data_IF_303588598574
#
_entry.id   IF_303588598574
#
_cell.length_a   1.000
_cell.length_b   1.000
_cell.length_c   1.000
_cell.angle_alpha   90.00
_cell.angle_beta   90.00
_cell.angle_gamma   90.00
#
_symmetry.space_group_name_H-M   'P 1'
#
loop_
_entity.id
_entity.type
_entity.pdbx_description
1 polymer ?
#
# COMPACT_ATOMS: atom_id res chain seq x y z
N UNK A 1 -19.83 -11.93 18.30
CA UNK A 1 -20.93 -11.08 17.63
C UNK A 1 -19.60 -10.28 17.07
N UNK A 2 -19.58 -9.95 15.76
CA UNK A 2 -18.21 -9.12 15.17
C UNK A 2 -18.52 -7.56 15.57
N UNK A 3 -17.27 -6.62 16.08
CA UNK A 3 -17.54 -5.46 16.64
C UNK A 3 -17.38 -4.55 15.30
N UNK A 4 -18.78 -3.64 15.86
CA UNK A 4 -19.01 -2.24 14.85
C UNK A 4 -19.10 -1.17 15.39
N UNK A 5 -18.70 -0.20 14.54
CA UNK A 5 -19.00 1.76 15.06
C UNK A 5 -20.26 1.83 13.79
N UNK A 6 -20.94 2.66 14.91
CA UNK A 6 -22.00 3.23 13.96
C UNK A 6 -21.57 4.82 14.16
N UNK A 7 -21.18 5.21 12.70
CA UNK A 7 -21.08 6.76 12.91
C UNK A 7 -22.34 7.44 12.66
N UNK A 8 -23.04 8.29 13.49
CA UNK A 8 -24.28 9.12 12.60
C UNK A 8 -23.93 9.81 11.51
N UNK A 9 -25.25 10.60 11.38
CA UNK A 9 -24.49 11.64 9.90
C UNK A 9 -24.13 12.68 10.81
N UNK A 10 -22.98 13.70 10.14
CA UNK A 10 -22.16 14.48 10.24
C UNK A 10 -21.61 15.15 9.59
N UNK A 11 -21.36 16.26 10.22
CA UNK A 11 -20.92 17.78 9.44
C UNK A 11 -19.23 17.59 9.85
N UNK A 12 -18.30 18.46 8.93
CA UNK A 12 -16.90 18.53 9.38
C UNK A 12 -16.23 19.88 9.79
N UNK A 13 -15.36 19.38 10.78
CA UNK A 13 -14.84 20.62 11.63
C UNK A 13 -13.73 21.12 10.09
N UNK A 14 -12.90 22.17 10.09
CA UNK A 14 -11.95 22.72 9.87
C UNK A 14 -10.67 22.33 10.26
N UNK A 15 -10.10 21.28 9.62
CA UNK A 15 -9.47 20.78 10.62
C UNK A 15 -7.85 20.55 9.86
N UNK A 16 -6.46 19.99 10.56
CA UNK A 16 -5.48 19.60 10.66
C UNK A 16 -5.07 18.49 11.01
N UNK A 17 -4.75 17.41 10.30
CA UNK A 17 -4.48 15.95 9.98
C UNK A 17 -3.31 15.74 10.48
N UNK A 18 -2.82 15.19 11.45
CA UNK A 18 -1.15 14.17 10.77
C UNK A 18 -1.26 13.31 10.48
N UNK A 19 -0.83 12.69 9.34
CA UNK A 19 -0.96 11.09 9.03
C UNK A 19 -0.02 10.23 9.61
N UNK A 20 -0.18 8.62 9.74
CA UNK A 20 0.69 7.79 10.17
C UNK A 20 1.55 7.77 9.13
N UNK A 21 2.95 6.96 9.37
CA UNK A 21 3.66 6.90 8.55
C UNK A 21 3.44 5.82 7.44
N UNK A 22 4.15 5.57 6.24
CA UNK A 22 3.60 5.19 4.93
C UNK A 22 4.06 4.24 4.96
N UNK A 23 2.90 3.33 5.28
CA UNK A 23 3.06 1.27 4.90
C UNK A 23 4.00 1.21 4.36
N UNK A 24 4.08 1.51 3.21
CA UNK A 24 4.62 0.94 1.79
C UNK A 24 6.28 1.61 1.83
N UNK A 25 6.73 2.95 2.10
CA UNK A 25 7.91 3.18 2.69
C UNK A 25 8.43 2.70 4.15
N UNK A 26 7.18 2.57 4.80
CA UNK A 26 8.34 1.58 6.28
C UNK A 26 8.35 0.24 6.08
N UNK A 27 8.11 -0.57 5.11
CA UNK A 27 8.24 -2.24 5.41
C UNK A 27 10.17 -2.07 4.00
N UNK A 28 9.85 -1.27 3.08
CA UNK A 28 10.86 -1.28 2.06
C UNK A 28 12.52 -0.55 3.21
N UNK A 29 11.54 0.41 4.06
CA UNK A 29 12.86 1.23 4.58
C UNK A 29 13.83 -0.32 5.65
N UNK A 30 12.59 -0.96 6.95
CA UNK A 30 13.12 -2.11 7.83
C UNK A 30 13.94 -2.60 6.76
N UNK A 31 13.16 -3.40 5.85
CA UNK A 31 14.23 -4.03 5.28
C UNK A 31 15.38 -3.75 4.43
N UNK A 32 15.44 -2.48 4.06
CA UNK A 32 16.95 -2.04 3.37
C UNK A 32 17.87 -2.03 4.30
N UNK A 33 17.53 -1.47 5.58
CA UNK A 33 18.47 -0.69 7.01
C UNK A 33 18.91 -1.97 7.49
N UNK A 34 17.57 -3.28 6.95
CA UNK A 34 18.62 -4.58 7.55
C UNK A 34 19.30 -5.51 6.85
N UNK A 35 19.46 -4.76 5.54
CA UNK A 35 20.60 -5.47 4.66
C UNK A 35 21.48 -4.53 4.60
N UNK A 36 21.48 -3.86 5.08
CA UNK A 36 22.69 -2.37 5.36
C UNK A 36 23.74 -2.99 5.70
N UNK A 37 24.93 -2.30 5.53
CA UNK A 37 26.80 -2.49 6.11
C UNK A 37 26.65 -1.81 7.30
N UNK A 38 26.00 -0.81 7.34
CA UNK A 38 25.95 -0.16 8.87
C UNK A 38 24.37 0.49 9.45
N UNK A 39 24.55 0.94 10.44
CA UNK A 39 23.76 1.04 11.38
C UNK A 39 22.45 2.31 10.74
N UNK A 40 21.14 2.18 10.50
CA UNK A 40 20.30 3.21 10.04
C UNK A 40 19.25 3.55 11.62
N UNK A 41 18.77 4.81 11.87
CA UNK A 41 17.99 5.41 12.72
C UNK A 41 16.81 5.72 11.73
N UNK A 42 15.80 5.63 11.62
CA UNK A 42 14.40 5.45 11.14
C UNK A 42 13.20 6.06 12.37
N UNK A 43 12.63 7.07 11.65
CA UNK A 43 11.40 7.92 11.98
C UNK A 43 10.53 7.88 11.30
N UNK A 44 9.55 8.50 11.94
CA UNK A 44 8.24 8.11 11.90
C UNK A 44 7.58 6.89 11.01
N UNK A 45 7.68 5.77 12.09
CA UNK A 45 7.85 4.05 11.17
C UNK A 45 6.14 4.40 11.72
N UNK A 46 5.68 3.81 10.36
CA UNK A 46 4.12 3.36 10.99
C UNK A 46 4.36 2.18 11.95
N UNK A 47 3.38 2.35 12.88
CA UNK A 47 2.98 1.18 14.01
C UNK A 47 1.53 0.73 13.61
N UNK A 48 2.13 -0.38 13.00
CA UNK A 48 0.75 -1.40 11.93
C UNK A 48 0.61 -2.67 12.85
N UNK A 49 -0.38 -3.59 11.89
CA UNK A 49 -0.16 -4.82 11.34
C UNK A 49 0.93 -5.53 10.69
N UNK A 50 0.76 -4.82 9.47
CA UNK A 50 1.83 -5.28 8.48
C UNK A 50 3.25 -4.90 8.76
N UNK A 51 3.73 -3.50 9.70
CA UNK A 51 5.25 -3.38 9.66
C UNK A 51 5.23 -4.17 11.33
N UNK A 52 4.41 -4.75 11.84
CA UNK A 52 4.86 -5.59 12.78
C UNK A 52 5.18 -7.13 12.83
N UNK A 53 4.65 -7.04 11.29
CA UNK A 53 5.23 -8.85 10.72
C UNK A 53 6.50 -8.43 10.17
N UNK A 54 6.72 -7.37 9.69
CA UNK A 54 8.17 -7.13 9.53
C UNK A 54 9.14 -6.87 10.34
N UNK A 55 9.17 -6.35 11.47
CA UNK A 55 9.47 -6.86 12.52
C UNK A 55 9.87 -7.77 13.15
N UNK A 56 8.82 -8.69 13.42
CA UNK A 56 8.73 -9.66 13.76
C UNK A 56 9.81 -10.76 13.16
N UNK A 57 9.73 -10.54 11.86
CA UNK A 57 10.22 -11.56 11.00
C UNK A 57 11.97 -11.15 11.05
N UNK A 58 12.23 -9.87 10.58
CA UNK A 58 13.68 -9.28 10.97
C UNK A 58 14.41 -9.98 12.45
N UNK A 59 13.57 -9.86 13.57
CA UNK A 59 14.25 -10.39 14.71
C UNK A 59 14.51 -11.87 14.49
N UNK A 60 13.45 -12.61 14.27
CA UNK A 60 13.69 -13.82 13.89
C UNK A 60 14.82 -14.23 13.14
N UNK A 61 14.99 -13.57 11.84
CA UNK A 61 15.97 -13.45 10.92
C UNK A 61 17.71 -13.12 11.71
N UNK A 62 17.40 -12.26 13.38
CA UNK A 62 18.69 -12.21 13.75
C UNK A 62 19.21 -10.75 13.90
N UNK A 63 18.39 -9.98 13.09
CA UNK A 63 18.73 -8.21 12.86
C UNK A 63 18.68 -7.84 14.27
N UNK A 64 19.76 -6.93 14.31
CA UNK A 64 19.24 -6.54 16.15
C UNK A 64 18.67 -4.93 15.66
N UNK A 65 17.52 -4.61 16.58
CA UNK A 65 16.79 -3.44 16.35
C UNK A 65 16.08 -3.10 18.10
N UNK A 66 17.07 -1.64 18.01
CA UNK A 66 16.94 -1.07 19.22
C UNK A 66 15.59 0.02 19.10
N UNK A 67 14.44 0.05 19.86
CA UNK A 67 13.32 0.79 19.94
C UNK A 67 14.04 1.89 20.79
N UNK A 68 13.87 3.09 20.33
CA UNK A 68 14.26 5.07 21.03
C UNK A 68 12.85 5.29 21.47
N UNK A 69 11.95 5.04 21.02
CA UNK A 69 10.77 6.17 21.25
C UNK A 69 9.41 5.12 19.99
N UNK A 70 8.26 6.18 20.11
CA UNK A 70 6.86 5.21 19.28
C UNK A 70 7.53 5.91 18.45
N UNK A 71 7.27 4.92 16.41
CA UNK A 71 7.87 5.35 15.46
C UNK A 71 8.95 5.84 15.71
N UNK A 72 10.10 5.55 16.25
CA UNK A 72 11.38 5.87 16.31
C UNK A 72 12.28 4.97 16.57
N UNK A 73 13.40 3.96 15.71
CA UNK A 73 14.08 2.77 16.12
C UNK A 73 14.88 3.03 15.35
N UNK A 74 16.44 2.34 15.64
CA UNK A 74 17.39 1.96 15.51
C UNK A 74 17.57 0.40 14.70
N UNK A 75 17.80 0.27 13.16
CA UNK A 75 18.39 -0.96 12.88
C UNK A 75 19.97 -1.29 12.57
N UNK A 76 20.23 -2.34 12.91
CA UNK A 76 21.92 -2.64 13.26
C UNK A 76 21.95 -3.49 11.71
N UNK A 77 22.23 -3.19 10.50
CA UNK A 77 22.90 -3.34 9.11
C UNK A 77 23.32 -4.93 9.76
N UNK A 78 22.80 -5.45 8.61
CA UNK A 78 23.81 -6.93 8.71
C UNK A 78 24.47 -7.74 7.51
N UNK A 79 25.26 -6.35 6.79
CA UNK A 79 25.78 -6.69 5.72
C UNK A 79 25.56 -7.04 4.28
N UNK A 80 24.28 -7.17 4.30
CA UNK A 80 23.32 -7.91 2.91
C UNK A 80 23.54 -9.54 3.17
N UNK A 81 23.06 -9.83 4.64
CA UNK A 81 23.36 -11.30 4.70
C UNK A 81 22.32 -11.64 6.10
N UNK A 82 21.74 -12.04 6.61
CA UNK A 82 20.87 -12.35 7.51
C UNK A 82 21.63 -13.67 8.62
N UNK A 83 21.88 -13.25 9.98
CA UNK A 83 22.71 -14.28 10.58
C UNK A 83 21.80 -15.46 11.07
N UNK A 84 20.28 -15.40 11.17
CA UNK A 84 20.05 -16.67 11.15
C UNK A 84 19.40 -17.03 9.77
N UNK A 85 19.94 -18.41 8.99
CA UNK A 85 19.66 -18.76 7.63
C UNK A 85 18.80 -20.27 8.08
N UNK A 86 18.36 -20.45 9.53
CA UNK A 86 16.88 -21.05 9.30
C UNK A 86 15.57 -20.32 10.41
N UNK A 87 14.06 -20.19 9.20
CA UNK A 87 13.61 -19.75 10.34
C UNK A 87 12.31 -19.86 9.60
N UNK A 88 11.01 -20.12 10.66
CA UNK A 88 10.05 -20.29 10.58
C UNK A 88 9.21 -18.57 10.44
N UNK A 89 8.29 -17.87 9.33
CA UNK A 89 8.07 -16.67 8.88
C UNK A 89 6.44 -16.59 9.23
N UNK A 90 5.78 -15.94 10.15
CA UNK A 90 4.54 -15.86 9.69
C UNK A 90 4.14 -14.48 9.41
N UNK A 91 4.08 -14.12 8.37
CA UNK A 91 3.75 -12.67 7.71
C UNK A 91 2.36 -12.14 7.25
N UNK A 92 1.22 -12.88 8.29
CA UNK A 92 0.00 -12.49 8.33
C UNK A 92 -0.66 -12.33 7.09
N UNK A 93 -1.48 -11.05 6.57
CA UNK A 93 -1.73 -10.67 5.35
C UNK A 93 -1.05 -9.31 4.71
N UNK A 94 0.56 -9.47 5.22
CA UNK A 94 1.50 -8.22 4.67
C UNK A 94 2.04 -8.31 3.43
N UNK A 95 1.46 -8.38 2.14
CA UNK A 95 2.19 -8.43 0.93
C UNK A 95 3.16 -7.62 0.58
N UNK A 96 3.23 -6.50 1.94
CA UNK A 96 4.60 -5.32 1.38
C UNK A 96 5.90 -6.03 2.66
N UNK A 97 5.31 -7.25 3.12
CA UNK A 97 6.53 -8.13 3.83
C UNK A 97 6.96 -9.09 3.19
N UNK A 98 5.87 -9.57 2.92
CA UNK A 98 5.98 -11.11 2.23
C UNK A 98 7.04 -11.49 0.62
N UNK A 99 6.90 -10.68 -0.04
CA UNK A 99 7.12 -10.33 -1.50
C UNK A 99 8.77 -10.28 -1.22
N UNK A 100 9.31 -8.55 -1.03
CA UNK A 100 10.17 -8.17 -0.54
C UNK A 100 11.65 -9.26 0.32
N UNK A 101 10.49 -9.96 1.36
CA UNK A 101 11.44 -11.00 2.18
C UNK A 101 11.73 -12.35 1.55
N UNK A 102 10.41 -12.62 0.90
CA UNK A 102 10.79 -13.97 -0.26
C UNK A 102 11.75 -13.86 -1.28
N UNK A 103 11.90 -12.94 -1.40
CA UNK A 103 13.03 -12.54 -2.68
C UNK A 103 13.81 -12.28 -2.05
N UNK A 104 14.29 -11.57 -0.81
CA UNK A 104 16.25 -11.66 -0.44
C UNK A 104 16.34 -12.96 0.04
N UNK A 105 15.63 -13.57 1.04
CA UNK A 105 15.41 -14.87 1.51
C UNK A 105 16.08 -15.59 0.27
N UNK A 106 15.32 -15.80 -0.81
CA UNK A 106 15.22 -16.94 -1.69
C UNK A 106 17.16 -16.88 -2.76
N UNK A 107 17.19 -15.39 -2.61
CA UNK A 107 18.79 -14.98 -3.19
C UNK A 107 19.46 -15.49 -2.26
N UNK A 108 19.57 -15.16 -1.12
CA UNK A 108 20.36 -15.02 0.20
C UNK A 108 20.99 -16.72 0.06
N UNK A 109 19.81 -17.69 0.08
CA UNK A 109 19.62 -19.16 0.55
C UNK A 109 19.67 -19.37 2.34
N UNK A 110 19.18 -20.16 2.21
CA UNK A 110 18.85 -20.74 3.99
C UNK A 110 18.31 -22.01 3.78
N UNK A 111 17.04 -21.69 5.05
CA UNK A 111 16.02 -22.61 5.25
C UNK A 111 14.82 -22.46 5.76
N UNK A 112 13.96 -21.29 5.26
CA UNK A 112 12.79 -20.67 5.27
C UNK A 112 11.43 -21.54 5.34
N UNK A 113 10.76 -21.52 6.44
CA UNK A 113 9.22 -21.62 6.04
C UNK A 113 8.29 -20.40 5.87
N UNK A 114 7.28 -19.54 4.54
CA UNK A 114 7.20 -18.45 4.64
C UNK A 114 5.34 -18.62 4.40
N UNK A 115 4.87 -18.25 5.74
CA UNK A 115 3.28 -18.43 5.75
C UNK A 115 2.19 -16.96 6.57
N UNK A 116 1.53 -17.44 6.29
CA UNK A 116 0.17 -16.09 6.54
C UNK A 116 -1.22 -16.93 7.08
N UNK A 117 -2.30 -15.73 7.32
CA UNK A 117 -3.31 -16.19 6.76
C UNK A 117 -4.51 -16.76 5.84
N UNK A 118 -5.07 -17.07 5.80
CA UNK A 118 -5.51 -17.99 4.66
C UNK A 118 -5.60 -17.24 3.67
N UNK A 119 -6.25 -15.79 3.31
CA UNK A 119 -6.19 -14.99 2.70
C UNK A 119 -5.05 -14.59 1.83
N UNK A 120 -3.53 -14.82 2.88
CA UNK A 120 -2.29 -14.79 1.76
C UNK A 120 -1.97 -15.75 0.62
N UNK A 121 -2.66 -17.17 1.66
CA UNK A 121 -2.37 -18.10 0.83
C UNK A 121 -3.25 -18.08 -0.52
N UNK A 122 -4.33 -16.76 -0.99
CA UNK A 122 -4.98 -16.97 -1.61
C UNK A 122 -4.35 -16.10 -2.71
N UNK A 123 -3.50 -15.26 -2.22
CA UNK A 123 -2.73 -14.14 -2.93
C UNK A 123 -1.81 -14.62 -4.08
N UNK A 124 -1.45 -14.02 -5.26
CA UNK A 124 -0.88 -15.33 -6.35
C UNK A 124 0.92 -14.03 -5.96
N UNK A 125 1.70 -15.25 -6.08
CA UNK A 125 3.20 -15.14 -6.06
C UNK A 125 4.13 -15.79 -7.18
N UNK A 126 3.22 -16.58 -7.46
CA UNK A 126 4.10 -17.44 -8.86
C UNK A 126 5.29 -17.07 -9.81
N UNK A 127 4.83 -15.18 -10.25
CA UNK A 127 5.49 -14.85 -11.23
C UNK A 127 6.42 -14.30 -10.85
N UNK A 128 6.68 -14.13 -9.70
CA UNK A 128 8.00 -13.48 -8.87
C UNK A 128 8.94 -15.24 -8.15
N UNK A 129 8.46 -16.16 -8.02
CA UNK A 129 8.78 -17.44 -7.61
C UNK A 129 9.34 -17.62 -9.21
N UNK A 130 8.72 -17.72 -10.49
CA UNK A 130 9.44 -18.00 -11.36
C UNK A 130 11.01 -17.19 -11.73
N UNK A 131 10.88 -16.21 -11.74
CA UNK A 131 11.76 -15.14 -11.66
C UNK A 131 12.47 -15.16 -10.68
N UNK A 132 12.60 -15.34 -9.76
CA UNK A 132 13.52 -16.23 -8.70
C UNK A 132 14.50 -17.25 -8.89
N UNK A 133 13.67 -18.17 -9.67
CA UNK A 133 14.18 -19.62 -9.86
C UNK A 133 14.97 -19.33 -10.94
N UNK A 134 14.82 -18.31 -11.96
CA UNK A 134 15.91 -18.08 -13.30
C UNK A 134 16.92 -17.64 -12.66
N UNK A 135 17.37 -16.55 -11.34
CA UNK A 135 18.23 -16.48 -10.31
C UNK A 135 18.87 -17.04 -9.65
N UNK A 136 18.48 -18.13 -9.71
CA UNK A 136 18.85 -19.85 -9.16
C UNK A 136 18.26 -20.02 -7.91
N UNK A 137 17.06 -19.22 -7.47
CA UNK A 137 16.76 -19.56 -5.98
C UNK A 137 16.14 -20.98 -6.37
N UNK A 138 15.85 -21.96 -4.85
CA UNK A 138 15.47 -22.72 -4.44
C UNK A 138 14.17 -22.58 -3.86
N UNK A 139 13.01 -22.53 -4.87
CA UNK A 139 11.62 -22.63 -4.14
C UNK A 139 10.94 -23.45 -4.31
N UNK A 140 9.98 -23.55 -3.25
CA UNK A 140 8.96 -24.80 -3.52
C UNK A 140 7.60 -24.08 -2.79
N UNK A 141 6.40 -24.74 -3.33
CA UNK A 141 5.38 -24.52 -2.77
C UNK A 141 5.04 -25.91 -1.71
N UNK A 142 4.22 -25.03 -0.72
CA UNK A 142 3.56 -25.95 0.52
C UNK A 142 2.47 -26.62 0.12
N UNK A 143 1.30 -25.89 -0.63
CA UNK A 143 -0.04 -25.73 -0.42
C UNK A 143 -0.09 -25.80 -1.90
N UNK A 144 -1.12 -24.99 -2.68
CA UNK A 144 -1.39 -25.12 -4.41
C UNK A 144 -0.28 -24.06 -4.59
N UNK A 145 -0.10 -24.39 -6.06
CA UNK A 145 0.97 -24.24 -6.82
C UNK A 145 1.07 -22.24 -7.27
N UNK A 146 2.18 -21.56 -7.52
CA UNK A 146 1.44 -20.13 -7.45
C UNK A 146 1.34 -19.39 -6.15
N UNK A 147 1.15 -20.08 -5.02
CA UNK A 147 0.68 -20.01 -3.88
C UNK A 147 1.32 -20.09 -2.54
N UNK A 148 1.54 -19.31 -1.80
CA UNK A 148 2.03 -19.54 -0.69
C UNK A 148 1.30 -20.17 0.34
N UNK A 149 1.68 -21.31 1.66
CA UNK A 149 2.79 -20.85 1.77
C UNK A 149 3.73 -21.54 0.71
N UNK A 150 5.14 -21.15 1.43
CA UNK A 150 6.56 -21.23 0.73
C UNK A 150 7.50 -21.83 1.74
N UNK A 151 8.40 -22.72 1.31
CA UNK A 151 9.58 -23.03 1.03
C UNK A 151 10.85 -22.80 0.48
N UNK A 152 11.68 -22.39 1.28
CA UNK A 152 12.98 -21.27 0.27
C UNK A 152 14.01 -22.12 1.21
N UNK A 153 14.73 -22.89 0.19
CA UNK A 153 15.91 -23.46 0.41
C UNK A 153 17.16 -22.72 0.06
N UNK A 154 18.73 -23.53 0.00
CA UNK A 154 19.98 -22.99 -0.83
C UNK A 154 19.82 -22.40 -2.13
N UNK A 155 20.32 -21.48 -2.56
CA UNK A 155 20.25 -21.01 -3.83
C UNK A 155 21.63 -21.76 -4.03
N UNK A 156 21.34 -21.96 -5.98
CA UNK A 156 22.64 -22.34 -6.80
C UNK A 156 22.66 -21.06 -7.64
N UNK A 157 23.54 -20.76 -8.29
CA UNK A 157 23.84 -20.14 -9.11
C UNK A 157 23.88 -20.22 -10.37
N UNK A 158 23.11 -20.33 -11.29
CA UNK A 158 23.30 -20.79 -12.60
C UNK A 158 24.04 -19.73 -13.59
N UNK A 159 24.50 -18.69 -14.03
CA UNK A 159 24.78 -17.28 -14.41
C UNK A 159 24.00 -17.30 -15.06
N UNK A 160 22.85 -17.20 -15.21
CA UNK A 160 21.49 -16.36 -15.46
C UNK A 160 21.44 -14.98 -15.31
N UNK A 161 21.05 -13.93 -16.09
CA UNK A 161 21.41 -12.67 -15.59
C UNK A 161 20.29 -11.99 -15.95
N UNK A 162 19.76 -12.01 -16.94
CA UNK A 162 18.33 -11.47 -17.70
C UNK A 162 17.25 -12.45 -17.48
N UNK A 163 16.13 -11.72 -16.52
CA UNK A 163 14.97 -12.05 -15.62
C UNK A 163 13.49 -11.48 -16.24
N UNK A 164 13.30 -12.22 -17.19
CA UNK A 164 11.65 -11.72 -17.75
C UNK A 164 10.75 -11.54 -16.60
N UNK A 165 9.78 -10.73 -16.30
CA UNK A 165 8.90 -11.01 -14.89
C UNK A 165 7.43 -10.25 -15.89
N UNK A 166 6.38 -10.63 -15.79
CA UNK A 166 5.33 -10.17 -15.91
C UNK A 166 4.80 -8.96 -14.90
N UNK A 167 4.26 -7.68 -15.92
CA UNK A 167 3.85 -6.49 -15.23
C UNK A 167 2.97 -5.97 -14.63
N UNK A 168 1.89 -7.32 -15.40
CA UNK A 168 0.34 -6.62 -15.17
C UNK A 168 -0.86 -7.48 -14.32
N UNK A 169 0.20 -8.05 -13.14
CA UNK A 169 -0.22 -8.81 -12.07
C UNK A 169 0.03 -8.01 -10.59
N UNK A 170 0.72 -7.78 -10.28
CA UNK A 170 1.13 -6.85 -9.31
C UNK A 170 2.62 -6.04 -9.27
N UNK A 171 3.08 -4.79 -9.03
CA UNK A 171 4.17 -4.43 -8.82
C UNK A 171 5.12 -4.62 -7.26
N UNK A 172 4.65 -5.36 -6.69
CA UNK A 172 5.17 -5.99 -5.66
C UNK A 172 6.47 -6.96 -6.11
N UNK A 173 5.82 -7.86 -7.49
CA UNK A 173 6.55 -8.60 -7.52
C UNK A 173 8.24 -7.91 -8.41
N UNK A 174 7.78 -6.94 -9.29
CA UNK A 174 9.09 -6.18 -9.39
C UNK A 174 9.99 -5.29 -8.54
N UNK A 175 9.11 -4.99 -7.32
CA UNK A 175 9.49 -3.99 -6.39
C UNK A 175 10.44 -5.47 -5.49
N UNK A 176 10.60 -6.59 -5.08
CA UNK A 176 10.87 -7.76 -4.46
C UNK A 176 12.34 -7.58 -5.08
N UNK A 177 11.81 -8.03 -6.48
CA UNK A 177 13.31 -8.56 -7.39
C UNK A 177 14.48 -6.93 -7.40
N UNK A 178 13.57 -5.88 -7.27
CA UNK A 178 14.36 -4.70 -7.38
C UNK A 178 15.44 -4.67 -6.18
N UNK A 179 14.86 -4.57 -4.82
CA UNK A 179 15.26 -5.03 -3.62
C UNK A 179 16.24 -6.08 -3.12
N UNK A 180 16.16 -7.58 -3.60
CA UNK A 180 16.88 -8.69 -3.31
C UNK A 180 18.01 -8.82 -4.55
N UNK A 181 18.12 -8.42 -5.79
CA UNK A 181 19.29 -8.93 -6.60
C UNK A 181 20.46 -8.14 -6.22
N UNK A 182 20.66 -7.11 -5.57
CA UNK A 182 21.79 -6.40 -5.61
C UNK A 182 22.49 -6.88 -4.31
N UNK A 183 21.92 -7.86 -3.37
CA UNK A 183 22.46 -8.74 -2.41
C UNK A 183 23.30 -9.98 -2.83
N UNK A 184 23.31 -10.10 -4.34
CA UNK A 184 24.43 -11.01 -5.55
C UNK A 184 25.38 -10.46 -5.57
N UNK A 185 25.55 -9.02 -5.29
CA UNK A 185 27.06 -8.83 -5.95
C UNK A 185 26.93 -8.69 -7.41
N UNK A 186 25.70 -9.15 -7.89
CA UNK A 186 25.83 -9.49 -9.55
C UNK A 186 25.01 -8.21 -10.28
N UNK A 187 25.76 -7.97 -11.54
CA UNK A 187 24.84 -7.36 -12.27
C UNK A 187 23.77 -8.65 -13.02
N UNK A 188 22.26 -7.58 -12.71
CA UNK A 188 21.32 -8.42 -13.55
C UNK A 188 20.40 -7.28 -14.52
N UNK A 189 19.59 -8.07 -15.54
CA UNK A 189 18.30 -7.31 -16.25
C UNK A 189 17.53 -7.56 -15.94
N UNK A 190 16.90 -7.13 -15.58
CA UNK A 190 14.82 -7.35 -15.73
C UNK A 190 14.19 -7.25 -16.50
N UNK A 191 13.29 -7.82 -17.66
CA UNK A 191 12.68 -7.09 -18.38
C UNK A 191 11.60 -7.66 -18.03
N UNK A 192 10.37 -6.36 -18.43
CA UNK A 192 9.35 -6.30 -18.02
C UNK A 192 9.01 -7.59 -19.95
N UNK A 193 7.71 -7.84 -19.32
CA UNK A 193 6.45 -8.54 -19.99
C UNK A 193 5.15 -8.22 -19.88
N UNK A 194 4.93 -7.53 -21.17
CA UNK A 194 3.66 -6.96 -21.07
C UNK A 194 3.54 -5.64 -20.78
N UNK A 195 2.61 -5.00 -19.84
CA UNK A 195 2.69 -3.78 -19.65
C UNK A 195 2.77 -3.60 -17.92
N UNK A 196 3.53 -2.69 -17.59
CA UNK A 196 3.85 -2.49 -15.97
C UNK A 196 2.50 -1.59 -15.62
N UNK A 197 2.00 -2.21 -14.38
CA UNK A 197 0.84 -1.23 -13.56
C UNK A 197 1.53 -1.34 -12.39
N UNK A 198 0.80 -0.24 -11.71
CA UNK A 198 0.93 0.76 -10.57
C UNK A 198 2.69 1.39 -10.80
N UNK A 199 2.86 1.52 -11.27
CA UNK A 199 4.58 2.37 -11.43
C UNK A 199 4.83 3.06 -10.62
N UNK A 200 3.68 4.13 -9.99
CA UNK A 200 4.56 4.67 -8.48
C UNK A 200 4.77 4.03 -7.46
N UNK A 201 4.33 2.63 -7.11
CA UNK A 201 5.04 2.08 -6.63
C UNK A 201 6.48 1.56 -7.06
N UNK A 202 7.05 1.05 -7.82
CA UNK A 202 8.35 1.06 -8.23
C UNK A 202 8.80 2.67 -8.34
N UNK A 203 8.86 3.79 -8.11
CA UNK A 203 9.37 4.59 -8.30
C UNK A 203 9.40 4.96 -6.71
N UNK A 204 8.56 4.38 -5.88
CA UNK A 204 9.19 4.57 -4.67
C UNK A 204 10.31 3.74 -4.43
N UNK A 205 10.58 2.02 -4.99
CA UNK A 205 11.20 1.56 -4.24
C UNK A 205 12.76 1.55 -5.07
N UNK A 206 12.49 2.67 -6.24
CA UNK A 206 13.93 2.79 -6.65
C UNK A 206 14.55 4.45 -5.76
N UNK A 207 13.64 4.86 -5.98
CA UNK A 207 13.99 6.20 -4.56
C UNK A 207 14.24 5.97 -3.47
N UNK A 208 14.07 4.77 -3.21
CA UNK A 208 14.55 4.30 -1.60
C UNK A 208 15.91 3.68 -2.15
N UNK A 209 15.94 3.03 -2.98
CA UNK A 209 17.20 1.74 -2.72
C UNK A 209 18.58 3.08 -3.42
N UNK A 210 17.77 4.44 -3.55
CA UNK A 210 19.18 5.09 -4.64
C UNK A 210 19.95 6.03 -2.78
N UNK A 211 18.63 5.82 -1.68
CA UNK A 211 19.31 7.00 -0.47
C UNK A 211 19.36 5.73 -0.04
N UNK A 212 19.81 4.14 -0.53
CA UNK A 212 20.54 3.19 0.27
C UNK A 212 21.40 2.80 -0.60
N UNK A 213 21.90 3.82 -1.41
CA UNK A 213 23.42 3.59 -2.19
C UNK A 213 23.40 2.78 -3.28
N UNK A 214 21.83 2.58 -3.28
CA UNK A 214 22.01 1.33 -4.77
C UNK A 214 20.87 2.33 -5.65
N UNK A 215 21.68 2.16 -7.22
CA UNK A 215 21.57 3.30 -8.28
C UNK A 215 20.93 1.79 -9.36
N UNK A 216 19.51 2.04 -9.71
CA UNK A 216 18.79 1.05 -10.77
C UNK A 216 18.67 1.71 -11.89
N UNK A 217 19.03 1.44 -13.13
CA UNK A 217 18.64 2.20 -14.25
C UNK A 217 17.40 1.91 -14.90
N UNK A 218 16.44 2.47 -15.31
CA UNK A 218 15.16 1.87 -15.57
C UNK A 218 15.04 2.63 -16.91
N UNK A 219 14.72 1.82 -17.81
CA UNK A 219 14.64 2.36 -19.61
C UNK A 219 13.12 2.32 -19.32
N UNK A 220 12.65 3.04 -19.31
CA UNK A 220 10.83 3.61 -19.49
C UNK A 220 10.13 2.51 -18.99
N UNK A 221 10.24 1.64 -17.75
CA UNK A 221 9.75 0.64 -17.24
C UNK A 221 10.01 -0.48 -17.65
N UNK A 222 10.44 -0.50 -19.03
CA UNK A 222 10.80 -1.78 -19.60
C UNK A 222 11.88 -2.73 -19.13
N UNK A 223 13.08 -2.12 -19.03
CA UNK A 223 13.89 -2.49 -18.44
C UNK A 223 14.74 -2.20 -17.78
N UNK A 224 15.26 -2.93 -16.36
CA UNK A 224 15.95 -2.25 -15.26
C UNK A 224 17.15 -3.26 -15.27
N UNK A 225 18.45 -2.42 -14.93
CA UNK A 225 19.65 -2.65 -14.86
C UNK A 225 20.10 -2.41 -13.54
N UNK A 226 20.49 -4.14 -12.69
CA UNK A 226 21.14 -3.58 -11.56
C UNK A 226 22.69 -3.90 -11.47
N UNK A 227 23.31 -2.73 -11.01
CA UNK A 227 24.89 -2.64 -11.19
C UNK A 227 25.38 -3.97 -10.49
N UNK A 228 26.81 -4.37 -11.03
CA UNK A 228 27.55 -5.44 -9.81
C UNK A 228 28.26 -4.50 -8.93
N UNK A 229 28.57 -5.54 -7.78
CA UNK A 229 28.89 -5.14 -6.60
C UNK A 229 28.09 -4.23 -5.74
N UNK A 230 26.86 -3.72 -5.96
CA UNK A 230 25.84 -2.89 -5.39
C UNK A 230 25.56 -3.33 -4.23
N UNK A 231 26.19 -2.46 -2.97
CA UNK A 231 25.61 -3.01 -2.01
C UNK A 231 24.82 -2.34 -0.82
N UNK A 232 24.13 -2.31 -0.07
CA UNK A 232 22.95 -0.95 1.04
C UNK A 232 24.12 -1.12 1.66
N UNK A 233 24.14 0.57 1.92
CA UNK A 233 24.85 1.54 2.81
C UNK A 233 23.76 2.36 3.01
N UNK A 234 22.97 2.13 4.41
CA UNK A 234 21.98 3.39 4.94
C UNK A 234 22.24 4.20 5.15
N UNK A 235 21.26 5.53 5.01
CA UNK A 235 21.07 7.34 5.38
C UNK A 235 21.63 6.59 7.28
N UNK A 236 22.14 7.93 7.62
CA UNK A 236 22.32 7.76 9.32
C UNK A 236 20.83 8.29 9.75
N UNK A 237 19.79 8.97 9.16
CA UNK A 237 18.37 8.68 9.31
C UNK A 237 17.91 9.06 8.41
N UNK A 238 16.57 8.46 8.62
CA UNK A 238 15.22 8.40 7.79
C UNK A 238 14.12 8.77 8.03
N UNK A 239 13.84 9.54 7.43
CA UNK A 239 12.29 10.09 7.93
C UNK A 239 11.56 9.20 6.80
N UNK A 240 10.26 8.68 7.56
CA UNK A 240 9.69 7.75 6.76
C UNK A 240 8.33 8.91 6.69
N UNK A 241 7.81 9.25 5.43
CA UNK A 241 6.47 10.26 5.05
C UNK A 241 5.26 9.60 5.35
N UNK A 242 4.53 10.65 5.54
CA UNK A 242 3.11 10.23 6.15
C UNK A 242 2.51 9.60 4.81
N UNK A 243 1.59 8.70 4.82
CA UNK A 243 0.84 7.19 4.06
C UNK A 243 -0.34 8.38 3.36
N UNK A 244 0.16 8.63 2.06
CA UNK A 244 -0.77 9.04 0.81
C UNK A 244 -1.63 8.85 0.36
N UNK A 245 -2.15 7.43 0.27
CA UNK A 245 -3.05 6.76 0.39
C UNK A 245 -4.21 7.04 1.95
N UNK A 246 -3.20 7.15 3.04
CA UNK A 246 -4.18 7.34 4.25
C UNK A 246 -4.73 8.44 3.73
N UNK A 247 -4.10 9.55 3.25
CA UNK A 247 -4.44 11.14 3.09
C UNK A 247 -5.73 11.16 2.29
N UNK A 248 -5.74 10.60 1.17
CA UNK A 248 -7.06 10.44 0.34
C UNK A 248 -8.36 10.41 1.20
N UNK A 249 -8.81 9.33 2.50
CA UNK A 249 -10.00 9.79 2.90
C UNK A 249 -10.18 10.79 3.80
N UNK A 250 -9.24 12.01 4.35
CA UNK A 250 -9.41 13.43 4.66
C UNK A 250 -9.64 14.80 3.62
N UNK A 251 -8.75 14.34 2.77
CA UNK A 251 -8.60 15.11 1.22
C UNK A 251 -10.83 14.82 0.98
N UNK A 252 -10.76 13.90 0.88
CA UNK A 252 -11.93 13.15 -0.24
C UNK A 252 -13.14 14.15 1.33
N UNK A 253 -12.96 13.94 2.81
CA UNK A 253 -13.50 14.70 3.51
C UNK A 253 -14.20 16.34 3.04
N UNK A 254 -12.84 16.89 2.95
CA UNK A 254 -12.67 17.77 2.83
C UNK A 254 -13.66 18.92 2.31
N UNK A 255 -13.22 17.97 0.46
CA UNK A 255 -14.42 17.97 -0.98
C UNK A 255 -15.75 17.86 -0.54
N UNK A 256 -15.87 16.51 0.54
CA UNK A 256 -17.25 16.26 0.19
C UNK A 256 -18.37 16.94 0.97
N UNK A 257 -17.78 17.41 2.42
CA UNK A 257 -17.85 18.23 2.98
C UNK A 257 -17.93 19.83 2.71
N UNK A 258 -17.64 20.19 1.97
CA UNK A 258 -16.98 21.42 1.35
C UNK A 258 -16.38 22.74 2.49
N UNK A 259 -15.03 21.75 3.03
CA UNK A 259 -14.89 22.36 4.30
C UNK A 259 -13.08 22.32 4.64
N UNK A 260 -12.32 23.33 5.00
CA UNK A 260 -11.23 22.86 4.78
C UNK A 260 -10.50 21.78 5.47
N UNK A 261 -9.71 20.51 4.86
CA UNK A 261 -9.12 19.76 5.49
C UNK A 261 -7.69 20.07 4.96
N UNK A 262 -6.23 20.22 6.14
CA UNK A 262 -5.15 19.80 5.80
C UNK A 262 -5.25 18.70 6.19
N UNK A 263 -4.17 18.05 5.47
CA UNK A 263 -3.03 16.92 5.98
C UNK A 263 -1.79 17.31 5.67
N UNK A 264 -0.67 16.52 6.73
CA UNK A 264 0.34 16.71 7.11
C UNK A 264 1.31 15.87 7.27
N UNK A 265 2.65 15.29 6.50
CA UNK A 265 3.30 14.41 6.78
C UNK A 265 3.57 14.39 5.37
N UNK A 266 3.36 14.29 3.87
CA UNK A 266 3.29 14.72 2.48
C UNK A 266 3.30 16.18 2.41
N UNK A 267 3.30 16.12 0.55
CA UNK A 267 3.52 18.05 0.52
C UNK A 267 3.99 17.88 -1.36
N UNK A 268 4.33 18.96 -2.23
CA UNK A 268 4.54 18.28 -3.56
C UNK A 268 5.70 18.02 -3.82
N UNK A 269 6.44 17.50 -3.09
CA UNK A 269 7.63 16.60 -2.98
C UNK A 269 7.56 15.35 -3.11
N UNK A 270 6.57 14.92 -2.66
CA UNK A 270 6.27 13.23 -2.09
C UNK A 270 6.74 12.78 -3.05
N UNK A 271 7.85 11.48 -2.20
CA UNK A 271 7.85 10.34 -3.59
C UNK A 271 6.80 9.44 -3.69
N UNK A 272 5.85 9.65 -3.17
CA UNK A 272 4.01 8.70 -3.12
C UNK A 272 3.33 8.82 -4.27
N UNK A 273 3.39 7.98 -5.18
CA UNK A 273 2.34 8.65 -6.16
C UNK A 273 0.54 9.03 -5.91
N UNK A 274 0.27 7.91 -5.12
CA UNK A 274 -1.17 8.40 -4.35
C UNK A 274 -1.46 9.97 -3.83
N UNK A 275 -0.44 10.83 -3.89
CA UNK A 275 -0.38 12.07 -3.85
C UNK A 275 -1.13 12.83 -4.73
N UNK A 276 -0.77 11.92 -6.19
CA UNK A 276 -1.94 12.42 -6.93
C UNK A 276 -3.39 12.91 -6.88
N UNK A 277 -3.67 11.83 -5.85
CA UNK A 277 -5.12 11.55 -5.74
C UNK A 277 -5.56 13.31 -5.26
N UNK A 278 -4.71 14.12 -4.63
CA UNK A 278 -5.38 15.30 -4.57
C UNK A 278 -6.03 16.47 -6.09
N UNK A 279 -4.95 15.63 -6.54
CA UNK A 279 -4.79 16.47 -8.33
C UNK A 279 -6.59 15.83 -8.81
N UNK A 280 -6.63 14.70 -9.17
CA UNK A 280 -8.00 13.82 -8.94
C UNK A 280 -9.28 14.42 -8.39
N UNK A 281 -8.99 15.45 -7.18
CA UNK A 281 -10.06 15.92 -6.36
C UNK A 281 -10.04 17.15 -7.05
N UNK A 282 -9.06 17.87 -7.60
CA UNK A 282 -9.43 19.41 -8.24
C UNK A 282 -9.79 19.18 -9.52
N UNK A 283 -9.61 18.55 -10.42
CA UNK A 283 -10.64 18.47 -11.94
C UNK A 283 -11.93 18.09 -11.55
N UNK A 284 -12.12 17.97 -10.69
CA UNK A 284 -14.01 17.24 -10.13
C UNK A 284 -14.22 18.55 -9.42
N UNK A 285 -13.58 19.49 -8.81
CA UNK A 285 -14.20 20.45 -8.25
C UNK A 285 -13.63 20.92 -6.71
N UNK A 286 -12.50 20.45 -6.20
CA UNK A 286 -11.79 20.72 -5.04
C UNK A 286 -10.74 21.99 -5.10
N UNK A 287 -10.56 22.85 -4.46
CA UNK A 287 -9.44 23.82 -4.69
C UNK A 287 -8.75 22.97 -3.82
N UNK A 288 -7.28 23.21 -3.94
CA UNK A 288 -6.07 22.13 -3.69
C UNK A 288 -4.51 23.35 -3.51
N UNK A 289 -4.66 22.96 -1.87
CA UNK A 289 -3.17 23.98 -1.46
C UNK A 289 -1.56 22.89 -1.24
N UNK A 290 -1.25 23.11 -2.02
CA UNK A 290 0.34 22.12 -1.89
C UNK A 290 0.88 23.02 -1.03
N UNK A 291 1.53 22.23 -0.09
CA UNK A 291 2.73 22.71 0.42
C UNK A 291 4.01 21.79 0.56
N UNK A 292 5.10 22.52 1.11
CA UNK A 292 6.18 21.52 1.08
C UNK A 292 5.73 20.22 2.58
N UNK A 293 5.33 20.14 3.35
CA UNK A 293 5.06 19.41 4.21
C UNK A 293 3.26 19.28 4.39
N UNK A 294 2.61 19.43 4.06
CA UNK A 294 1.05 19.59 3.71
C UNK A 294 0.50 19.64 2.64
N UNK A 295 -0.93 19.07 2.33
CA UNK A 295 -1.83 19.34 0.94
C UNK A 295 -3.29 19.66 1.72
N UNK A 296 -4.04 20.62 1.24
CA UNK A 296 -4.93 21.02 1.59
C UNK A 296 -6.66 20.88 0.55
N UNK A 297 -7.40 20.51 1.07
CA UNK A 297 -8.35 20.47 0.22
C UNK A 297 -9.57 21.14 0.83
N UNK A 298 -10.21 21.90 0.05
CA UNK A 298 -11.41 22.11 0.22
C UNK A 298 -12.42 22.70 -0.94
N UNK A 299 -13.85 23.01 -0.85
CA UNK A 299 -14.45 23.35 -1.89
C UNK A 299 -15.19 24.50 -2.00
N UNK A 300 -15.89 25.29 -2.54
CA UNK A 300 -17.12 26.31 -2.63
C UNK A 300 -18.27 25.29 -2.51
N UNK A 301 -19.44 26.01 -1.31
CA UNK A 301 -20.73 24.95 -1.22
C UNK A 301 -20.99 25.24 -2.40
N UNK A 302 -20.98 26.02 -3.06
CA UNK A 302 -22.12 26.80 -4.57
C UNK A 302 -21.37 25.84 -5.62
N UNK A 303 -20.20 25.27 -5.60
CA UNK A 303 -19.68 24.71 -6.56
C UNK A 303 -20.14 22.86 -6.57
N UNK A 304 -20.36 22.45 -7.63
CA UNK A 304 -21.00 21.03 -7.63
C UNK A 304 -19.49 20.33 -7.68
N UNK A 305 -19.73 18.91 -7.32
CA UNK A 305 -18.77 17.80 -7.17
C UNK A 305 -18.86 17.33 -8.77
N UNK A 306 -17.90 17.29 -9.93
CA UNK A 306 -17.72 17.03 -11.15
C UNK A 306 -18.11 15.11 -11.01
N UNK A 307 -19.17 14.67 -11.63
CA UNK A 307 -18.65 13.42 -12.40
C UNK A 307 -17.08 13.28 -13.22
N UNK A 308 -16.87 11.84 -12.71
CA UNK A 308 -15.44 11.43 -13.58
C UNK A 308 -15.53 10.40 -14.18
N UNK A 309 -14.74 10.21 -15.19
CA UNK A 309 -14.02 8.99 -15.79
C UNK A 309 -12.71 8.82 -15.75
N UNK A 310 -12.54 8.06 -14.98
CA UNK A 310 -10.67 7.83 -14.35
C UNK A 310 -10.06 6.51 -14.71
N UNK A 311 -8.96 6.63 -15.32
CA UNK A 311 -7.82 5.85 -15.69
C UNK A 311 -7.08 5.70 -13.98
N UNK A 312 -7.18 5.38 -12.76
CA UNK A 312 -7.09 4.91 -11.85
C UNK A 312 -5.77 4.11 -12.05
N UNK A 313 -4.88 3.83 -12.56
CA UNK A 313 -3.81 3.00 -12.87
C UNK A 313 -2.47 3.42 -11.67
N UNK A 314 -2.44 5.53 -11.88
CA UNK A 314 -1.11 5.91 -11.54
C UNK A 314 -1.66 6.11 -9.68
N UNK A 315 -3.34 5.96 -9.05
CA UNK A 315 -3.65 6.10 -7.94
C UNK A 315 -4.07 4.99 -7.41
N UNK A 316 -4.02 3.72 -7.48
CA UNK A 316 -4.15 2.17 -7.13
C UNK A 316 -5.30 1.92 -6.04
N UNK A 317 -4.49 2.55 -4.76
CA UNK A 317 -5.12 2.12 -3.81
C UNK A 317 -5.64 3.49 -3.19
N UNK A 318 -5.48 4.66 -3.34
CA UNK A 318 -6.23 5.68 -3.06
C UNK A 318 -7.51 6.21 -3.93
N UNK A 319 -7.73 5.83 -5.01
CA UNK A 319 -8.89 5.36 -6.10
C UNK A 319 -9.94 4.66 -5.21
N UNK A 320 -9.71 4.06 -4.37
CA UNK A 320 -10.61 3.46 -3.64
C UNK A 320 -11.81 4.70 -3.06
N UNK A 321 -10.96 5.66 -2.46
CA UNK A 321 -11.91 6.92 -1.62
C UNK A 321 -12.65 7.54 -2.46
N UNK A 322 -12.37 7.60 -4.06
CA UNK A 322 -13.09 7.98 -4.89
C UNK A 322 -14.58 7.45 -5.29
N UNK A 323 -14.59 5.75 -5.18
CA UNK A 323 -15.79 5.40 -5.29
C UNK A 323 -16.97 5.93 -4.29
N UNK A 324 -16.67 6.35 -3.44
CA UNK A 324 -17.57 6.95 -2.06
C UNK A 324 -17.92 8.33 -2.91
N UNK A 325 -16.54 9.21 -2.94
CA UNK A 325 -16.97 10.54 -3.80
C UNK A 325 -17.85 10.71 -4.85
N UNK A 326 -18.32 9.48 -5.53
CA UNK A 326 -19.15 9.64 -6.80
C UNK A 326 -20.88 8.98 -6.51
N UNK A 327 -20.42 9.00 -5.22
CA UNK A 327 -21.68 9.41 -4.54
C UNK A 327 -22.44 10.55 -4.07
N UNK A 328 -21.78 11.31 -4.44
CA UNK A 328 -21.73 12.98 -4.07
C UNK A 328 -21.88 13.84 -5.03
N UNK A 329 -21.79 13.05 -6.64
CA UNK A 329 -21.59 13.70 -7.76
C UNK A 329 -23.14 13.82 -8.20
N UNK A 330 -24.09 13.12 -8.01
CA UNK A 330 -25.16 12.65 -8.75
C UNK A 330 -25.14 12.15 -9.81
N UNK A 331 -24.64 11.58 -10.46
CA UNK A 331 -24.13 11.23 -12.02
C UNK A 331 -23.47 10.32 -11.96
N UNK A 332 -23.39 9.53 -13.06
CA UNK A 332 -22.36 8.33 -12.99
C UNK A 332 -20.85 8.36 -12.95
N UNK A 333 -19.92 8.16 -12.38
CA UNK A 333 -18.56 7.88 -12.11
C UNK A 333 -18.29 6.79 -12.82
N UNK A 334 -16.79 6.27 -13.22
CA UNK A 334 -16.33 5.60 -13.21
C UNK A 334 -14.53 5.16 -13.14
N UNK A 335 -14.45 4.43 -12.42
CA UNK A 335 -12.89 3.94 -12.38
C UNK A 335 -12.45 3.07 -13.48
N UNK A 336 -11.69 3.12 -14.21
CA UNK A 336 -10.75 2.08 -15.01
C UNK A 336 -9.32 1.51 -14.94
N UNK A 337 -8.72 0.60 -15.10
CA UNK A 337 -7.51 -0.13 -14.94
C UNK A 337 -7.03 -0.34 -13.43
N UNK A 338 -8.34 -0.66 -13.05
CA UNK A 338 -8.26 -1.33 -11.00
C UNK A 338 -8.36 -2.61 -11.58
N UNK A 339 -7.56 -3.66 -11.80
CA UNK A 339 -8.24 -4.79 -12.15
C UNK A 339 -6.92 -5.67 -11.04
N UNK A 340 -5.95 -5.36 -11.00
CA UNK A 340 -5.35 -5.29 -9.52
C UNK A 340 -6.07 -5.33 -7.66
N UNK A 341 -6.78 -4.67 -8.11
CA UNK A 341 -8.30 -4.51 -6.75
C UNK A 341 -8.67 -6.08 -6.58
N UNK A 342 -8.91 -6.89 -7.77
CA UNK A 342 -9.20 -8.13 -7.33
C UNK A 342 -8.37 -9.47 -6.73
N UNK A 343 -7.33 -8.52 -6.35
CA UNK A 343 -5.65 -9.74 -5.78
C UNK A 343 -5.09 -8.99 -4.51
N UNK A 344 -5.62 -7.86 -4.11
CA UNK A 344 -5.18 -7.21 -2.82
C UNK A 344 -5.97 -7.98 -1.55
N UNK A 345 -5.76 -7.36 0.00
CA UNK A 345 -6.27 -7.97 1.20
C UNK A 345 -7.74 -8.54 0.37
N UNK A 346 -8.70 -7.84 -0.27
CA UNK A 346 -9.88 -8.71 -1.11
C UNK A 346 -10.20 -8.41 -2.07
N UNK A 347 -10.90 -9.18 -2.92
CA UNK A 347 -11.16 -8.53 -4.26
C UNK A 347 -12.13 -7.27 -3.82
N UNK A 348 -11.54 -6.47 -4.00
CA UNK A 348 -12.07 -4.87 -3.65
C UNK A 348 -12.90 -4.09 -4.80
N UNK A 349 -13.14 -4.67 -6.06
CA UNK A 349 -14.14 -4.51 -6.59
C UNK A 349 -15.23 -4.96 -6.64
N UNK A 350 -15.02 -6.51 -6.02
CA UNK A 350 -16.79 -7.05 -5.45
C UNK A 350 -17.38 -6.36 -4.44
N UNK A 351 -16.47 -6.38 -3.30
CA UNK A 351 -16.43 -5.59 -2.08
C UNK A 351 -16.82 -4.11 -2.45
N UNK A 352 -16.39 -3.54 -2.76
CA UNK A 352 -16.79 -2.20 -3.14
C UNK A 352 -18.04 -2.05 -3.84
N UNK A 353 -18.27 -2.97 -5.07
CA UNK A 353 -19.80 -3.02 -5.02
C UNK A 353 -21.25 -3.00 -4.42
N UNK A 354 -20.93 -4.62 -3.72
CA UNK A 354 -21.54 -5.25 -3.14
C UNK A 354 -22.18 -4.00 -1.75
N UNK A 355 -21.12 -3.17 -1.47
CA UNK A 355 -21.16 -2.51 0.24
C UNK A 355 -21.93 -1.14 -0.66
N UNK A 356 -21.69 -0.55 -1.74
CA UNK A 356 -22.34 0.74 -2.11
C UNK A 356 -23.69 0.32 -2.61
N UNK A 357 -23.74 -1.34 -3.11
CA UNK A 357 -25.28 -1.41 -3.70
C UNK A 357 -26.31 -1.21 -1.85
N UNK A 358 -26.05 -1.52 -1.11
CA UNK A 358 -26.37 -1.52 0.52
C UNK A 358 -27.11 -0.03 0.87
N UNK A 359 -26.15 1.00 -0.01
CA UNK A 359 -26.30 2.35 0.11
C UNK A 359 -27.22 2.69 -0.53
N UNK A 360 -28.00 1.83 -1.88
CA UNK A 360 -28.91 2.18 -3.08
C UNK A 360 -28.00 2.57 -4.27
N UNK A 361 -26.91 2.37 -4.12
CA UNK A 361 -26.26 3.05 -5.55
C UNK A 361 -26.45 1.68 -6.68
N UNK A 362 -26.62 1.92 -7.94
CA UNK A 362 -26.70 1.31 -8.88
C UNK A 362 -25.29 1.09 -9.57
N UNK A 363 -24.58 -0.18 -9.18
CA UNK A 363 -23.26 -0.66 -9.63
C UNK A 363 -22.77 -1.44 -10.83
N UNK A 364 -22.20 -1.13 -11.36
CA UNK A 364 -21.84 -2.36 -12.57
C UNK A 364 -20.19 -2.46 -12.62
N UNK A 365 -20.06 -3.77 -12.45
CA UNK A 365 -18.63 -4.36 -12.28
C UNK A 365 -18.24 -5.18 -13.56
N UNK A 366 -16.80 -4.77 -14.17
CA UNK A 366 -16.03 -5.43 -14.97
C UNK A 366 -15.01 -6.12 -14.30
N UNK A 367 -14.08 -6.92 -15.11
CA UNK A 367 -12.62 -7.09 -14.94
C UNK A 367 -12.03 -6.18 -14.29
N UNK A 368 -11.53 -5.24 -14.64
CA UNK A 368 -10.51 -4.13 -14.45
C UNK A 368 -11.47 -2.60 -14.48
N UNK A 369 -12.86 -2.63 -14.07
CA UNK A 369 -13.10 -1.30 -13.79
C UNK A 369 -15.01 -1.76 -12.80
N UNK A 370 -15.05 -0.44 -12.54
CA UNK A 370 -16.36 0.22 -11.68
C UNK A 370 -17.02 1.34 -12.11
N UNK A 371 -18.60 1.08 -12.44
CA UNK A 371 -19.55 1.96 -12.57
C UNK A 371 -20.27 2.42 -11.43
N UNK A 372 -20.43 3.64 -10.67
CA UNK A 372 -20.84 3.79 -9.78
C UNK A 372 -22.14 5.10 -10.50
N UNK A 373 -23.31 4.84 -10.33
CA UNK A 373 -24.34 5.69 -10.40
C UNK A 373 -25.32 5.57 -8.76
N UNK A 374 -24.99 6.67 -8.26
CA UNK A 374 -25.44 7.43 -7.52
C UNK A 374 -27.20 7.56 -6.96
N UNK A 375 -27.68 7.04 -5.96
CA UNK A 375 -28.78 7.32 -5.83
C UNK A 375 -29.49 8.32 -5.68
N UNK A 376 -30.77 8.79 -5.89
CA UNK A 376 -31.44 9.85 -5.36
C UNK A 376 -31.29 10.00 -3.79
N UNK A 377 -31.56 8.96 -3.09
CA UNK A 377 -31.12 9.05 -1.46
C UNK A 377 -30.60 7.81 -0.91
N UNK A 378 -29.78 8.39 -0.63
CA UNK A 378 -28.84 6.92 0.32
C UNK A 378 -29.84 6.35 0.97
N UNK A 379 -29.62 5.13 1.00
CA UNK A 379 -30.22 4.46 2.29
C UNK A 379 -29.12 4.69 3.79
N UNK A 380 -29.86 5.22 4.88
CA UNK A 380 -29.33 5.18 6.43
C UNK A 380 -29.57 3.90 6.91
N UNK A 381 -28.24 3.93 7.93
CA UNK A 381 -27.66 2.66 8.53
C UNK A 381 -27.40 1.58 7.81
N UNK A 382 -27.04 1.88 6.34
CA UNK A 382 -26.54 0.69 5.82
C UNK A 382 -25.12 0.23 6.47
N UNK A 383 -25.36 -1.77 6.49
CA UNK A 383 -24.17 -2.18 7.52
C UNK A 383 -23.28 -2.64 6.57
N UNK A 384 -21.85 -1.56 6.48
CA UNK A 384 -20.64 -2.28 5.84
C UNK A 384 -20.11 -3.09 6.72
N UNK A 385 -19.78 -4.38 5.33
CA UNK A 385 -18.76 -5.12 5.29
C UNK A 385 -17.56 -5.18 5.05
N UNK A 386 -16.55 -4.90 5.92
CA UNK A 386 -14.84 -4.72 5.28
C UNK A 386 -14.19 -5.58 5.05
N UNK A 387 -14.60 -6.72 4.64
CA UNK A 387 -13.81 -8.03 4.15
C UNK A 387 -12.35 -8.41 4.69
N UNK A 388 -11.91 -7.92 6.14
CA UNK A 388 -10.58 -7.68 6.65
C UNK A 388 -10.04 -6.83 6.01
N UNK A 389 -10.45 -5.98 5.15
CA UNK A 389 -9.78 -4.70 4.35
C UNK A 389 -10.00 -3.07 5.03
N UNK A 390 -8.42 -2.37 5.10
CA UNK A 390 -8.47 -1.40 6.17
C UNK A 390 -9.20 -0.10 5.55
N UNK A 391 -9.44 -0.35 3.62
CA UNK A 391 -9.31 0.65 2.82
C UNK A 391 -11.26 0.80 2.88
N UNK A 392 -11.62 -0.56 2.90
CA UNK A 392 -13.02 -0.51 2.97
C UNK A 392 -13.77 0.58 3.96
N UNK A 393 -13.02 0.31 5.54
CA UNK A 393 -13.46 0.38 6.74
C UNK A 393 -13.36 2.43 6.69
N UNK A 394 -12.29 2.62 5.96
CA UNK A 394 -11.67 3.75 6.36
C UNK A 394 -12.61 4.85 4.60
N UNK A 395 -13.27 4.14 3.79
CA UNK A 395 -13.84 4.66 2.54
C UNK A 395 -14.65 4.84 2.85
N UNK A 396 -15.75 4.16 3.71
CA UNK A 396 -17.21 4.06 3.78
C UNK A 396 -17.77 4.81 5.03
N UNK A 397 -16.30 5.15 5.86
CA UNK A 397 -16.75 6.16 7.45
C UNK A 397 -16.82 7.67 6.70
N UNK A 398 -16.80 7.50 5.46
CA UNK A 398 -17.12 9.25 4.60
C UNK A 398 -18.78 9.51 4.19
N UNK A 399 -19.08 8.21 4.32
CA UNK A 399 -20.86 7.99 4.04
C UNK A 399 -21.22 9.25 4.87
N UNK A 400 -20.90 9.22 6.50
CA UNK A 400 -21.53 9.99 7.38
C UNK A 400 -21.47 11.29 6.95
N UNK A 401 -20.81 11.83 6.28
CA UNK A 401 -20.45 13.19 5.54
C UNK A 401 -21.63 13.55 4.54
N UNK A 402 -22.41 12.82 3.91
CA UNK A 402 -23.46 12.66 3.18
C UNK A 402 -24.63 12.51 3.09
N UNK A 403 -24.86 13.24 4.95
CA UNK A 403 -25.98 13.27 5.63
C UNK A 403 -26.96 12.17 6.30
N UNK A 404 -26.01 10.74 6.21
CA UNK A 404 -26.77 9.05 6.77
C UNK A 404 -25.74 8.62 7.63
N UNK A 405 -26.43 8.26 8.32
CA UNK A 405 -25.45 6.83 9.17
C UNK A 405 -25.59 6.01 8.89
N UNK A 406 -24.60 5.39 8.86
CA UNK A 406 -23.61 4.15 8.60
C UNK A 406 -22.80 3.05 9.67
N UNK A 407 -23.16 2.01 9.58
CA UNK A 407 -22.43 1.20 10.55
C UNK A 407 -21.52 0.41 9.48
N UNK A 408 -20.44 0.32 10.59
CA UNK A 408 -18.79 -0.15 9.74
C UNK A 408 -18.71 -1.30 10.73
N UNK A 409 -18.76 -2.49 9.70
CA UNK A 409 -18.43 -4.07 10.90
C UNK A 409 -16.64 -4.15 10.79
N UNK A 410 -16.49 -4.95 12.11
CA UNK A 410 -14.87 -5.36 11.79
C UNK A 410 -14.04 -3.76 11.95
N UNK A 411 -14.21 -2.72 12.89
CA UNK A 411 -13.31 -1.30 12.73
C UNK A 411 -12.22 -1.46 13.00
N UNK A 412 -11.71 -2.50 13.18
CA UNK A 412 -10.03 -2.70 13.66
C UNK A 412 -9.27 -3.40 12.59
N UNK A 413 -10.00 -3.56 11.54
CA UNK A 413 -8.92 -3.87 10.19
C UNK A 413 -8.33 -2.85 9.87
N UNK A 414 -8.70 -1.48 10.32
CA UNK A 414 -7.35 -0.11 10.37
C UNK A 414 -6.40 -0.20 10.84
N UNK A 415 -6.26 -1.16 11.75
CA UNK A 415 -5.04 -1.56 12.35
C UNK A 415 -3.56 -1.81 11.70
N UNK A 416 -4.39 -2.38 10.28
CA UNK A 416 -3.50 -2.30 8.83
C UNK A 416 -2.52 -1.67 8.79
N UNK A 417 -3.29 0.15 8.76
CA UNK A 417 -2.84 1.34 8.04
C UNK A 417 -2.70 2.47 9.09
N UNK A 418 -3.67 2.67 10.13
CA UNK A 418 -3.49 3.32 10.62
C UNK A 418 -4.63 3.47 12.04
N UNK A 419 -4.01 2.48 12.96
CA UNK A 419 -4.63 2.40 14.38
C UNK A 419 -5.54 3.19 14.37
N UNK A 420 -5.55 4.54 14.81
CA UNK A 420 -6.11 5.26 15.20
C UNK A 420 -7.24 6.33 14.27
N UNK A 421 -7.26 5.66 13.34
CA UNK A 421 -8.34 6.11 12.57
C UNK A 421 -10.04 6.90 12.65
N UNK A 422 -10.33 5.80 13.25
CA UNK A 422 -11.52 6.00 13.49
C UNK A 422 -11.96 7.03 14.99
N UNK A 423 -10.80 7.26 15.75
CA UNK A 423 -10.56 8.32 16.97
C UNK A 423 -10.04 9.47 16.30
N UNK A 424 -9.13 9.60 15.31
CA UNK A 424 -8.71 10.61 14.52
C UNK A 424 -9.90 11.44 13.73
N UNK A 425 -11.15 10.61 13.22
CA UNK A 425 -12.16 11.23 12.16
C UNK A 425 -13.40 11.21 13.52
N UNK A 426 -13.28 10.72 14.26
CA UNK A 426 -14.77 11.61 15.39
C UNK A 426 -14.20 12.76 15.54
N UNK A 427 -12.89 12.79 15.67
CA UNK A 427 -12.74 13.88 16.42
C UNK A 427 -12.64 15.41 15.25
N UNK A 428 -12.74 15.23 14.34
CA UNK A 428 -12.59 16.20 12.89
C UNK A 428 -14.89 16.37 12.60
N UNK A 429 -15.29 15.62 13.51
CA UNK A 429 -16.95 15.70 12.77
C UNK A 429 -17.68 15.83 14.38
N UNK A 430 -19.37 16.30 13.88
CA UNK A 430 -19.93 16.75 14.63
C UNK A 430 -21.56 15.98 14.11
N UNK A 431 -22.14 15.52 15.30
CA UNK A 431 -23.23 14.80 14.50
C UNK A 431 -24.11 15.91 14.43
N UNK A 432 -24.99 15.83 13.35
CA UNK A 432 -26.07 16.24 12.41
C UNK A 432 -27.37 16.27 12.78
#
# INVERSE_FOLDING_TARGET
>A
MTESIRLPAASLKPSTVALPGSKSISNRTLLLAALSDNTCEIHSLLKSDDTDRMLEALDKLGVEIEYLAEGRLKVHGTGGHFPNRTADLFLGNAGTAFRPLTAALAVLGGDYHLHGVPRMHERPIGDLVDALRIAGADVEYLGNEHYPPLHIGERQDRGERVIPIKGNVSSQFLTALLMALPLTGQAFEIRMVGELISKPYIDITLKLMAQFGVQVANEDYRVFKIPADARYHAPEHLHVEGDASSASYFLAAGLIAATPVRVTGIGANSIQGDVAFARELEKIGADVVWGENFVEVSRSKERAIQAFDLDANHIPDAAMTLAIVALATGQTCTLRNIGSWRVKETDRIAAMANELRKLGAKVVEEAEAIHITPPETLTPNAVIDTYDDHRMAMCFSLVSLLGVPVVINDPKCTHKTFPTYFEVFSSLTDAV
#
